data_IF_563108752852
#
_entry.id   IF_563108752852
#
_cell.length_a   1.000
_cell.length_b   1.000
_cell.length_c   1.000
_cell.angle_alpha   90.00
_cell.angle_beta   90.00
_cell.angle_gamma   90.00
#
_symmetry.space_group_name_H-M   'P 1'
#
loop_
_entity.id
_entity.type
_entity.pdbx_description
1 polymer ?
#
# COMPACT_ATOMS: atom_id res chain seq x y z
N UNK A 1 -0.31 -11.41 -28.45
CA UNK A 1 -1.21 -12.26 -27.63
C UNK A 1 -1.84 -11.36 -27.22
N UNK A 2 -3.44 -12.08 -27.24
CA UNK A 2 -4.72 -11.63 -26.99
C UNK A 2 -5.35 -12.05 -25.50
N UNK A 3 -5.55 -11.22 -24.43
CA UNK A 3 -6.34 -12.59 -23.12
C UNK A 3 -7.44 -13.27 -23.80
N UNK A 4 -8.00 -14.02 -23.15
CA UNK A 4 -8.95 -14.94 -23.23
C UNK A 4 -10.03 -14.07 -24.27
N UNK A 5 -10.82 -14.79 -24.86
CA UNK A 5 -11.64 -14.09 -25.80
C UNK A 5 -12.88 -14.58 -25.72
N UNK A 6 -13.47 -15.79 -24.57
CA UNK A 6 -14.99 -15.77 -24.09
C UNK A 6 -16.17 -14.58 -24.33
N UNK A 7 -16.90 -14.39 -24.39
CA UNK A 7 -18.12 -13.87 -24.80
C UNK A 7 -18.69 -12.96 -23.48
N UNK A 8 -18.57 -14.15 -22.58
CA UNK A 8 -18.91 -13.69 -20.71
C UNK A 8 -17.82 -12.47 -20.38
N UNK A 9 -16.84 -12.46 -20.37
CA UNK A 9 -15.54 -11.77 -19.93
C UNK A 9 -15.18 -10.42 -20.37
N UNK A 10 -16.07 -9.75 -21.46
CA UNK A 10 -16.16 -8.83 -22.59
C UNK A 10 -17.08 -7.68 -22.66
N UNK A 11 -17.22 -6.21 -22.59
CA UNK A 11 -18.45 -5.89 -23.23
C UNK A 11 -18.95 -6.16 -24.22
N UNK A 12 -20.59 -5.69 -24.14
CA UNK A 12 -21.03 -6.20 -25.75
C UNK A 12 -20.73 -5.52 -26.91
N UNK A 13 -19.46 -4.18 -26.56
CA UNK A 13 -18.87 -3.58 -28.32
C UNK A 13 -17.58 -4.38 -28.25
N UNK A 14 -17.23 -5.50 -27.82
CA UNK A 14 -16.01 -5.82 -27.64
C UNK A 14 -16.05 -6.93 -28.12
N UNK A 15 -17.54 -7.67 -27.86
CA UNK A 15 -17.98 -8.81 -28.49
C UNK A 15 -17.89 -8.96 -29.86
N UNK A 16 -18.78 -7.69 -30.00
CA UNK A 16 -19.19 -7.76 -31.72
C UNK A 16 -17.50 -8.06 -32.83
N UNK A 17 -16.57 -7.32 -32.12
CA UNK A 17 -14.71 -7.73 -32.45
C UNK A 17 -14.49 -8.33 -32.21
N UNK A 18 -14.55 -9.39 -31.87
CA UNK A 18 -14.13 -10.59 -31.34
C UNK A 18 -14.67 -11.88 -32.25
N UNK A 19 -16.11 -11.34 -32.16
CA UNK A 19 -16.89 -12.28 -33.55
C UNK A 19 -16.88 -12.09 -34.68
N UNK A 20 -16.29 -10.58 -35.64
CA UNK A 20 -15.30 -10.24 -36.58
C UNK A 20 -14.03 -10.81 -36.75
N UNK A 21 -13.53 -11.21 -35.83
CA UNK A 21 -12.32 -11.27 -36.14
C UNK A 21 -12.23 -12.89 -36.17
N UNK A 22 -13.04 -13.58 -35.11
CA UNK A 22 -13.50 -15.11 -35.33
C UNK A 22 -13.81 -15.39 -36.94
N UNK A 23 -14.77 -14.87 -37.36
CA UNK A 23 -15.33 -14.60 -38.42
C UNK A 23 -14.75 -14.75 -39.53
N UNK A 24 -13.93 -13.75 -39.61
CA UNK A 24 -12.73 -13.69 -40.30
C UNK A 24 -11.43 -14.85 -40.63
N UNK A 25 -11.31 -15.48 -39.50
CA UNK A 25 -10.39 -16.75 -39.35
C UNK A 25 -11.45 -18.03 -39.75
N UNK A 26 -12.75 -17.65 -39.94
CA UNK A 26 -13.72 -19.21 -40.71
C UNK A 26 -13.55 -18.73 -42.04
N UNK A 27 -13.83 -17.46 -42.70
CA UNK A 27 -13.47 -17.81 -43.85
C UNK A 27 -11.77 -17.73 -44.30
N UNK A 28 -11.18 -17.55 -44.22
CA UNK A 28 -9.45 -17.42 -44.09
C UNK A 28 -9.14 -18.23 -43.48
N UNK A 29 -9.20 -19.89 -43.46
CA UNK A 29 -8.84 -21.06 -42.75
C UNK A 29 -7.09 -20.79 -42.55
N UNK A 30 -6.72 -20.99 -43.86
CA UNK A 30 -5.11 -20.75 -44.40
C UNK A 30 -4.27 -19.39 -44.62
N UNK A 31 -5.52 -18.73 -45.07
CA UNK A 31 -5.36 -17.16 -45.36
C UNK A 31 -5.07 -16.34 -44.22
N UNK A 32 -5.46 -16.54 -42.75
CA UNK A 32 -5.49 -15.90 -41.63
C UNK A 32 -3.85 -16.07 -41.09
N UNK A 33 -2.92 -16.60 -41.52
CA UNK A 33 -1.33 -16.64 -41.28
C UNK A 33 -0.72 -15.69 -41.96
N UNK A 34 -1.13 -15.93 -43.37
CA UNK A 34 -0.66 -14.48 -44.20
C UNK A 34 -0.95 -12.90 -43.59
N UNK A 35 -1.41 -12.81 -42.58
CA UNK A 35 -2.21 -11.42 -42.02
C UNK A 35 -3.55 -11.01 -42.56
N UNK A 36 -4.39 -11.81 -43.37
CA UNK A 36 -5.25 -10.87 -44.16
C UNK A 36 -6.25 -10.35 -42.87
N UNK A 37 -6.33 -11.26 -41.61
CA UNK A 37 -7.32 -10.73 -40.33
C UNK A 37 -6.43 -10.17 -39.36
N UNK A 38 -5.59 -8.92 -40.27
CA UNK A 38 -4.67 -7.85 -39.21
C UNK A 38 -5.59 -6.96 -38.60
N UNK A 39 -6.20 -6.10 -39.64
CA UNK A 39 -7.00 -5.12 -39.30
C UNK A 39 -8.25 -5.23 -38.47
N UNK A 40 -9.18 -6.41 -38.02
CA UNK A 40 -9.63 -7.03 -37.69
C UNK A 40 -9.14 -7.09 -36.21
N UNK A 41 -7.86 -8.12 -36.09
CA UNK A 41 -7.18 -8.11 -35.03
C UNK A 41 -6.58 -6.72 -34.62
N UNK A 42 -6.18 -5.79 -35.23
CA UNK A 42 -5.65 -4.57 -34.50
C UNK A 42 -6.78 -3.70 -33.75
N UNK A 43 -8.06 -4.06 -34.52
CA UNK A 43 -9.40 -3.40 -33.62
C UNK A 43 -9.58 -3.81 -32.61
N UNK A 44 -10.16 -5.38 -32.60
CA UNK A 44 -10.23 -6.10 -31.57
C UNK A 44 -9.20 -5.66 -30.14
N UNK A 45 -7.76 -5.53 -30.72
CA UNK A 45 -6.74 -5.73 -29.55
C UNK A 45 -6.96 -3.99 -28.98
N UNK A 46 -7.64 -3.56 -29.85
CA UNK A 46 -7.20 -1.51 -29.26
C UNK A 46 -8.34 -1.41 -27.99
N UNK A 47 -9.92 -2.62 -28.48
CA UNK A 47 -11.34 -2.34 -27.64
C UNK A 47 -10.73 -3.26 -26.40
N UNK A 48 -9.77 -4.17 -26.44
CA UNK A 48 -9.70 -4.91 -25.06
C UNK A 48 -8.69 -4.34 -24.78
N UNK A 49 -7.59 -3.77 -25.11
CA UNK A 49 -7.00 -2.63 -24.53
C UNK A 49 -7.64 -1.35 -23.53
N UNK A 50 -8.12 -0.92 -24.36
CA UNK A 50 -9.28 0.14 -23.43
C UNK A 50 -10.02 -0.74 -22.15
N UNK A 51 -10.93 -1.71 -22.75
CA UNK A 51 -11.21 -2.49 -21.64
C UNK A 51 -10.62 -2.72 -19.93
N UNK A 52 -9.46 -2.96 -20.51
CA UNK A 52 -8.64 -3.55 -19.64
C UNK A 52 -8.17 -2.00 -18.90
N UNK A 53 -7.71 -1.09 -19.32
CA UNK A 53 -7.40 0.40 -18.59
C UNK A 53 -8.38 0.45 -18.01
N UNK A 54 -9.89 0.37 -18.71
CA UNK A 54 -11.05 0.81 -17.57
C UNK A 54 -10.86 0.00 -16.65
N UNK A 55 -10.74 -0.83 -16.44
CA UNK A 55 -11.26 -2.17 -15.34
C UNK A 55 -10.18 -1.58 -14.38
N UNK A 56 -8.93 -1.46 -15.16
CA UNK A 56 -7.77 -1.16 -13.71
C UNK A 56 -8.37 0.36 -12.83
N UNK A 57 -8.68 1.13 -14.26
CA UNK A 57 -9.15 2.29 -13.11
C UNK A 57 -10.01 1.79 -12.25
N UNK A 58 -11.11 1.62 -12.78
CA UNK A 58 -12.26 1.09 -11.75
C UNK A 58 -11.63 0.36 -10.43
N UNK A 59 -10.62 -0.58 -10.68
CA UNK A 59 -10.28 -1.06 -9.32
C UNK A 59 -9.56 -0.64 -9.15
N UNK A 60 -8.78 0.09 -9.27
CA UNK A 60 -7.93 1.53 -7.99
C UNK A 60 -8.86 2.40 -7.79
N UNK A 61 -10.17 3.15 -8.51
CA UNK A 61 -11.16 3.48 -7.58
C UNK A 61 -11.74 2.57 -6.29
N UNK A 62 -12.34 1.44 -6.47
CA UNK A 62 -12.16 0.84 -5.65
C UNK A 62 -11.76 0.61 -4.43
N UNK A 63 -10.48 0.01 -4.69
CA UNK A 63 -9.23 0.07 -3.74
C UNK A 63 -8.64 1.43 -2.95
N UNK A 64 -9.09 2.48 -3.65
CA UNK A 64 -9.22 4.19 -2.73
C UNK A 64 -10.40 4.02 -2.14
N UNK A 65 -11.33 3.61 -2.34
CA UNK A 65 -12.71 4.23 -1.80
C UNK A 65 -12.50 2.97 -0.18
N UNK A 66 -11.94 1.74 -0.52
CA UNK A 66 -11.79 1.04 0.46
C UNK A 66 -10.58 1.22 1.39
N UNK A 67 -9.92 1.74 0.92
CA UNK A 67 -8.50 2.69 1.72
C UNK A 67 -9.00 3.21 2.61
N UNK A 68 -9.96 4.90 2.30
CA UNK A 68 -10.29 5.37 2.74
C UNK A 68 -11.55 4.88 4.28
N UNK A 69 -12.25 4.19 3.57
CA UNK A 69 -13.21 3.67 4.79
C UNK A 69 -12.43 2.98 5.80
N UNK A 70 -11.30 2.37 5.51
CA UNK A 70 -10.59 1.52 6.27
C UNK A 70 -9.43 2.45 7.20
N UNK A 71 -8.99 3.42 6.61
CA UNK A 71 -7.96 4.26 7.63
C UNK A 71 -8.53 5.46 7.62
N UNK A 72 -9.81 6.04 7.47
CA UNK A 72 -9.88 7.41 7.30
C UNK A 72 -8.61 8.34 6.48
N UNK A 73 -9.08 9.68 6.56
CA UNK A 73 -8.86 10.63 5.63
C UNK A 73 -6.84 9.63 4.98
N UNK A 74 -6.84 9.82 4.01
CA UNK A 74 -5.73 10.07 3.06
C UNK A 74 -4.24 11.06 3.85
N UNK A 75 -3.39 11.09 4.17
CA UNK A 75 -2.55 12.27 4.67
C UNK A 75 -2.33 12.63 2.76
N UNK A 76 -2.78 13.90 2.47
CA UNK A 76 -2.42 14.47 1.49
C UNK A 76 -0.99 14.00 1.01
N UNK A 77 -0.66 13.24 0.17
CA UNK A 77 0.64 13.13 -0.45
C UNK A 77 1.89 14.27 -0.73
N UNK A 78 2.59 14.27 0.03
CA UNK A 78 3.83 15.39 -0.05
C UNK A 78 3.39 16.57 -1.27
N UNK A 79 3.48 15.89 -2.12
CA UNK A 79 3.08 16.59 -3.62
C UNK A 79 1.57 17.68 -3.43
N UNK A 80 0.72 17.52 -2.67
CA UNK A 80 -0.54 18.02 -2.19
C UNK A 80 -0.12 19.30 -1.50
N UNK A 81 0.87 19.13 -0.68
CA UNK A 81 1.07 20.74 0.55
C UNK A 81 2.04 21.16 -0.58
N UNK A 82 2.48 20.89 -1.35
CA UNK A 82 3.53 21.74 -2.25
C UNK A 82 2.58 22.38 -3.01
N UNK A 83 1.33 22.07 -3.13
CA UNK A 83 0.50 22.66 -4.56
C UNK A 83 -0.23 23.92 -3.80
N UNK A 84 -0.53 23.65 -2.23
CA UNK A 84 -1.33 24.70 -1.46
C UNK A 84 0.02 25.65 -1.47
N UNK A 85 1.25 25.47 -1.00
CA UNK A 85 2.89 26.38 -0.92
C UNK A 85 3.16 27.11 -2.23
N UNK A 86 2.38 26.68 -3.52
CA UNK A 86 2.92 26.97 -4.45
C UNK A 86 1.98 27.92 -5.15
N UNK A 87 0.17 27.52 -4.93
CA UNK A 87 -0.48 28.24 -5.46
C UNK A 87 -0.03 30.04 -4.40
N UNK A 88 0.25 30.19 -3.42
CA UNK A 88 0.38 31.71 -2.44
C UNK A 88 1.48 32.35 -3.45
N UNK A 89 1.93 31.60 -4.10
CA UNK A 89 3.12 32.34 -5.11
C UNK A 89 2.54 32.57 -6.74
N UNK A 90 1.82 31.93 -7.27
CA UNK A 90 1.38 32.16 -8.72
C UNK A 90 0.82 33.54 -9.20
N UNK A 91 0.33 34.13 -8.21
CA UNK A 91 -0.92 35.24 -8.37
C UNK A 91 -0.01 36.25 -8.75
N UNK A 92 1.20 36.55 -8.22
CA UNK A 92 2.06 37.50 -8.35
C UNK A 92 2.18 37.68 -9.67
N UNK A 93 2.81 36.25 -10.55
CA UNK A 93 4.19 36.92 -11.65
C UNK A 93 3.26 36.67 -12.44
N UNK A 94 1.63 36.25 -12.95
CA UNK A 94 0.51 36.60 -13.80
C UNK A 94 0.47 37.15 -14.75
N UNK A 95 1.43 39.04 -14.00
CA UNK A 95 0.84 40.41 -14.81
C UNK A 95 1.82 40.44 -14.91
N UNK A 96 3.73 39.67 -15.22
CA UNK A 96 4.37 40.07 -15.52
C UNK A 96 4.75 39.86 -17.40
N UNK A 97 4.15 38.42 -17.11
CA UNK A 97 4.22 37.69 -18.46
C UNK A 97 3.65 38.08 -19.60
N UNK A 98 2.15 38.36 -18.90
CA UNK A 98 1.24 38.70 -19.91
C UNK A 98 1.77 40.32 -21.07
N UNK A 99 2.87 40.83 -20.66
CA UNK A 99 2.96 41.98 -21.44
C UNK A 99 4.07 41.52 -22.30
N UNK A 100 4.94 40.10 -22.34
CA UNK A 100 5.66 40.31 -22.82
C UNK A 100 5.87 39.50 -24.47
N UNK A 101 4.40 38.84 -24.74
CA UNK A 101 4.04 38.10 -25.68
C UNK A 101 3.26 38.41 -27.01
N UNK A 102 3.03 39.93 -26.64
CA UNK A 102 2.28 40.42 -27.64
C UNK A 102 2.91 40.85 -28.42
N UNK A 103 4.50 41.03 -28.80
CA UNK A 103 5.57 41.68 -29.77
C UNK A 103 6.30 40.64 -30.82
N UNK A 104 6.00 39.88 -31.04
CA UNK A 104 6.59 38.84 -32.12
C UNK A 104 5.62 37.97 -32.75
N UNK A 105 5.08 38.16 -33.51
CA UNK A 105 4.46 37.26 -34.60
C UNK A 105 5.45 36.19 -35.66
N UNK A 106 4.67 35.59 -36.29
CA UNK A 106 5.32 34.17 -37.19
C UNK A 106 5.65 33.40 -36.89
N UNK A 107 5.50 32.00 -37.56
CA UNK A 107 4.82 31.31 -38.03
C UNK A 107 5.06 30.05 -38.49
N UNK A 108 4.90 28.91 -38.52
CA UNK A 108 4.86 27.47 -39.16
C UNK A 108 5.49 26.73 -38.30
N UNK A 109 4.33 25.74 -37.59
CA UNK A 109 4.62 23.93 -37.26
C UNK A 109 3.10 23.67 -37.64
N UNK A 110 2.91 22.33 -38.35
CA UNK A 110 1.83 21.88 -38.45
C UNK A 110 1.25 21.38 -37.74
N UNK A 111 -0.10 21.80 -37.26
CA UNK A 111 -0.78 21.40 -36.20
C UNK A 111 -0.99 19.76 -36.09
N UNK A 112 -0.70 19.18 -36.35
CA UNK A 112 -1.40 17.88 -36.95
C UNK A 112 -0.16 16.51 -36.41
N UNK A 113 0.98 16.86 -36.44
CA UNK A 113 1.48 16.15 -35.94
C UNK A 113 2.20 16.10 -34.26
N UNK A 114 1.87 16.93 -33.73
CA UNK A 114 2.58 17.82 -32.64
C UNK A 114 1.17 17.05 -31.43
N UNK A 115 0.12 17.19 -31.72
CA UNK A 115 -1.00 16.47 -31.29
C UNK A 115 -1.09 14.83 -30.76
N UNK A 116 -0.07 14.30 -31.62
CA UNK A 116 0.18 12.66 -31.34
C UNK A 116 1.39 12.58 -30.30
N UNK A 117 2.53 13.10 -30.55
CA UNK A 117 3.40 13.32 -29.56
C UNK A 117 3.29 13.41 -28.00
N UNK A 118 1.92 14.94 -27.83
CA UNK A 118 1.72 15.24 -26.34
C UNK A 118 0.84 14.16 -25.63
N UNK A 119 0.18 13.46 -25.92
CA UNK A 119 -0.86 12.79 -25.93
C UNK A 119 0.27 11.25 -24.81
N UNK A 120 1.24 10.89 -25.57
CA UNK A 120 2.04 10.27 -24.72
C UNK A 120 2.81 10.57 -23.79
N UNK A 121 3.63 11.99 -23.90
CA UNK A 121 4.20 12.53 -22.73
C UNK A 121 3.50 13.08 -21.56
N UNK A 122 2.37 13.54 -21.89
CA UNK A 122 1.94 14.14 -20.65
C UNK A 122 1.74 13.00 -19.54
N UNK A 123 1.34 12.05 -20.13
CA UNK A 123 1.15 10.99 -18.83
C UNK A 123 2.66 10.32 -17.89
N UNK A 124 3.43 10.31 -18.83
CA UNK A 124 4.72 10.01 -18.06
C UNK A 124 5.61 11.06 -16.98
N UNK A 125 5.41 12.55 -17.67
CA UNK A 125 5.88 13.69 -16.85
C UNK A 125 4.78 13.95 -16.17
N UNK A 126 3.43 13.55 -16.46
CA UNK A 126 2.82 13.71 -14.74
C UNK A 126 3.12 13.01 -13.62
N UNK A 127 3.39 11.51 -14.48
CA UNK A 127 3.90 10.52 -13.02
C UNK A 127 5.35 10.54 -12.75
N UNK A 128 6.45 11.33 -13.45
CA UNK A 128 7.69 11.76 -12.66
C UNK A 128 8.27 13.41 -12.13
N UNK A 129 6.89 14.29 -12.57
CA UNK A 129 7.06 15.54 -11.57
C UNK A 129 6.22 15.60 -10.41
N UNK A 130 5.69 14.27 -10.22
CA UNK A 130 4.86 13.90 -8.71
C UNK A 130 6.14 13.20 -7.79
N UNK A 131 7.68 12.95 -8.28
CA UNK A 131 8.34 12.51 -7.40
C UNK A 131 8.63 13.46 -6.22
N UNK A 132 7.70 13.45 -5.25
CA UNK A 132 8.43 13.89 -3.72
C UNK A 132 8.57 12.57 -3.35
N UNK A 133 9.96 12.60 -2.79
CA UNK A 133 10.75 11.57 -1.61
C UNK A 133 10.10 10.43 -1.38
N UNK A 134 10.18 9.37 -2.23
CA UNK A 134 9.18 8.02 -2.22
C UNK A 134 8.90 7.80 -0.87
N UNK A 135 7.69 8.26 -0.36
CA UNK A 135 7.19 7.55 1.11
C UNK A 135 7.40 5.90 0.28
N UNK A 136 8.43 5.14 1.36
CA UNK A 136 8.91 3.31 1.09
C UNK A 136 6.95 3.30 0.29
N UNK A 137 7.48 1.90 -0.39
CA UNK A 137 6.03 0.79 -0.34
C UNK A 137 4.85 0.31 0.98
N UNK A 138 5.39 0.55 2.12
CA UNK A 138 5.17 0.08 3.59
C UNK A 138 4.18 1.72 3.74
N UNK A 139 4.78 2.99 3.32
CA UNK A 139 4.05 3.88 3.98
C UNK A 139 3.09 4.12 3.02
N UNK A 140 3.29 3.67 1.70
CA UNK A 140 1.86 4.26 0.88
C UNK A 140 0.74 2.87 0.96
N UNK A 141 1.15 1.68 1.33
CA UNK A 141 0.10 0.64 1.40
C UNK A 141 -0.46 0.27 2.85
N UNK A 142 -0.08 0.60 3.94
CA UNK A 142 -0.38 0.72 5.25
C UNK A 142 -1.21 1.39 6.06
N UNK A 143 -2.23 1.53 6.70
CA UNK A 143 -2.64 2.09 7.60
C UNK A 143 -1.92 2.09 9.11
N UNK A 144 -1.82 2.90 9.65
CA UNK A 144 -0.89 3.41 10.91
C UNK A 144 -1.75 3.17 12.41
N UNK A 145 -1.35 2.17 13.00
CA UNK A 145 -2.37 2.24 14.32
C UNK A 145 -1.08 2.24 15.81
N UNK A 146 -1.76 2.65 17.07
CA UNK A 146 -0.90 2.48 18.06
C UNK A 146 -0.97 1.99 19.00
N UNK A 147 -0.58 1.69 19.87
CA UNK A 147 -0.91 1.26 21.05
C UNK A 147 -0.08 1.52 22.28
N UNK A 148 -0.31 1.34 23.15
CA UNK A 148 0.32 2.46 24.35
C UNK A 148 0.03 1.26 25.47
N UNK A 149 1.49 0.14 25.89
CA UNK A 149 0.83 -0.58 26.78
C UNK A 149 0.31 0.36 28.00
N UNK A 150 -0.44 -0.35 29.12
CA UNK A 150 -0.16 0.18 30.62
C UNK A 150 1.16 0.07 31.56
N UNK A 151 1.17 0.48 32.86
CA UNK A 151 2.78 0.20 32.91
C UNK A 151 3.99 0.59 32.76
N UNK A 152 4.04 1.32 31.56
CA UNK A 152 5.72 0.88 31.00
C UNK A 152 5.99 -0.40 30.05
N UNK A 153 4.61 -1.17 29.93
CA UNK A 153 4.82 -2.18 28.41
C UNK A 153 5.43 -2.23 27.80
N UNK A 154 5.73 -0.68 27.33
CA UNK A 154 6.47 -0.02 25.68
C UNK A 154 5.31 -0.01 24.80
N UNK A 155 5.60 0.93 23.99
CA UNK A 155 4.66 1.44 22.42
C UNK A 155 4.59 0.79 21.69
N UNK A 156 3.71 0.41 21.15
CA UNK A 156 3.46 -0.94 19.82
C UNK A 156 2.70 -0.02 18.69
N UNK A 157 3.06 -0.43 17.37
CA UNK A 157 2.62 0.24 16.50
C UNK A 157 2.07 -0.81 15.45
N UNK A 158 0.96 -1.06 14.83
CA UNK A 158 0.00 -1.89 13.76
C UNK A 158 0.00 -1.33 12.46
N UNK A 159 0.90 -1.77 11.72
CA UNK A 159 0.86 -1.76 10.09
C UNK A 159 -0.22 -2.31 9.78
N UNK A 160 -1.57 -1.64 9.41
CA UNK A 160 -2.52 -2.60 8.73
C UNK A 160 -2.26 -2.35 7.28
N UNK A 161 -2.15 -3.51 6.22
CA UNK A 161 -3.01 -3.30 4.80
C UNK A 161 -4.61 -3.39 4.44
N UNK A 162 -4.48 -2.67 3.22
CA UNK A 162 -6.20 -2.45 2.29
C UNK A 162 -6.40 -4.43 2.53
N UNK A 163 -5.69 -5.34 2.41
CA UNK A 163 -5.91 -6.60 2.35
C UNK A 163 -6.29 -7.14 3.95
N UNK A 164 -6.31 -6.43 5.14
CA UNK A 164 -6.42 -6.68 6.07
C UNK A 164 -5.30 -7.51 6.86
N UNK A 165 -4.43 -7.81 6.06
CA UNK A 165 -3.32 -8.15 7.12
C UNK A 165 -2.47 -6.87 7.56
N UNK A 166 -1.98 -7.74 9.05
CA UNK A 166 -1.02 -6.86 10.00
C UNK A 166 -0.44 -7.09 9.87
N UNK A 167 1.06 -5.74 10.46
CA UNK A 167 2.52 -6.18 11.30
C UNK A 167 2.17 -5.41 12.21
N UNK A 168 3.22 -5.76 13.50
CA UNK A 168 3.07 -5.01 14.84
C UNK A 168 4.35 -5.30 14.43
N UNK A 169 4.65 -3.72 15.32
CA UNK A 169 5.88 -3.41 15.15
C UNK A 169 6.33 -2.70 16.27
N UNK A 170 7.66 -2.02 16.80
CA UNK A 170 7.60 -1.18 17.87
C UNK A 170 7.12 0.22 17.04
N UNK A 171 6.52 1.11 18.05
CA UNK A 171 6.12 2.61 17.81
C UNK A 171 7.61 3.31 17.86
N UNK A 172 7.88 4.40 17.15
CA UNK A 172 8.98 5.77 17.48
C UNK A 172 9.31 5.92 18.59
N UNK A 173 8.25 6.03 19.81
CA UNK A 173 8.46 6.32 21.12
C UNK A 173 8.76 4.86 21.57
N UNK A 174 8.53 3.56 21.36
CA UNK A 174 9.25 2.66 22.60
C UNK A 174 10.66 3.04 22.83
N UNK A 175 10.61 3.19 24.11
CA UNK A 175 11.85 2.89 25.37
C UNK A 175 12.81 2.26 24.57
N UNK A 176 13.22 1.59 23.72
CA UNK A 176 13.76 0.35 23.05
C UNK A 176 14.72 1.51 22.56
N UNK A 177 13.68 1.91 21.37
CA UNK A 177 13.95 3.22 20.60
C UNK A 177 14.80 4.43 20.98
N UNK A 178 13.97 5.08 21.92
CA UNK A 178 14.15 6.43 22.52
C UNK A 178 15.50 6.51 23.47
N UNK A 179 15.23 5.28 24.29
CA UNK A 179 16.72 5.37 25.20
C UNK A 179 18.00 4.49 24.32
N UNK A 180 17.77 3.99 22.96
CA UNK A 180 19.14 3.49 22.13
C UNK A 180 18.96 1.89 23.19
N UNK A 181 18.20 0.89 23.37
CA UNK A 181 18.64 0.35 24.18
C UNK A 181 18.67 -0.95 23.71
N UNK A 182 20.13 -1.86 24.47
CA UNK A 182 20.72 -3.09 23.49
C UNK A 182 19.83 -3.83 23.85
N UNK A 183 19.25 -4.50 23.24
CA UNK A 183 18.24 -6.18 23.30
C UNK A 183 19.66 -7.56 23.72
N UNK A 184 19.31 -8.34 24.80
CA UNK A 184 20.01 -8.89 24.52
C UNK A 184 19.48 -10.67 24.33
N UNK A 185 18.08 -10.51 24.57
CA UNK A 185 17.19 -11.87 24.34
C UNK A 185 15.79 -11.76 23.82
N UNK A 186 15.24 -12.22 22.74
CA UNK A 186 14.31 -12.49 22.85
C UNK A 186 13.55 -13.53 22.86
N UNK A 187 12.41 -14.12 23.51
CA UNK A 187 11.90 -15.26 24.10
C UNK A 187 10.67 -15.44 23.54
N UNK A 188 10.09 -16.35 22.62
CA UNK A 188 8.89 -16.54 21.85
C UNK A 188 8.21 -17.18 22.82
N UNK A 189 8.49 -17.91 23.34
CA UNK A 189 7.59 -19.08 24.33
C UNK A 189 6.32 -18.29 24.85
N UNK A 190 4.88 -18.35 24.70
CA UNK A 190 3.81 -17.50 24.98
C UNK A 190 3.57 -18.37 26.75
N UNK A 191 3.63 -19.72 26.32
CA UNK A 191 3.18 -20.60 27.50
C UNK A 191 4.38 -21.59 27.61
N UNK A 192 4.25 -22.68 28.72
CA UNK A 192 5.13 -24.15 28.39
C UNK A 192 4.94 -24.78 27.59
N UNK A 193 3.95 -24.93 26.80
CA UNK A 193 3.06 -25.85 25.64
C UNK A 193 3.09 -25.03 24.23
N UNK A 194 3.57 -23.58 24.40
CA UNK A 194 3.50 -22.84 22.95
C UNK A 194 4.32 -21.81 22.87
N UNK A 195 5.22 -22.70 21.81
CA UNK A 195 6.59 -21.21 21.27
C UNK A 195 5.67 -21.06 19.98
N UNK A 196 5.89 -19.67 20.26
CA UNK A 196 4.82 -18.83 18.43
C UNK A 196 6.32 -18.98 17.63
N UNK A 197 7.41 -19.65 17.38
CA UNK A 197 8.20 -20.00 16.25
C UNK A 197 7.96 -20.89 15.44
N UNK A 198 6.95 -22.00 15.95
CA UNK A 198 6.74 -23.49 15.45
C UNK A 198 5.08 -23.29 15.04
N UNK A 199 4.94 -22.18 14.59
CA UNK A 199 3.77 -21.93 13.93
C UNK A 199 3.78 -22.55 12.07
N UNK A 200 2.78 -23.42 11.97
CA UNK A 200 2.81 -24.09 10.49
C UNK A 200 1.81 -24.01 9.92
N UNK A 201 1.88 -22.43 9.35
CA UNK A 201 0.81 -21.98 9.00
C UNK A 201 0.93 -22.78 6.86
N UNK A 202 -0.52 -23.08 6.53
CA UNK A 202 -0.45 -23.47 4.97
C UNK A 202 -2.03 -23.08 4.49
N UNK A 203 -1.86 -22.92 3.27
CA UNK A 203 -3.33 -23.34 2.89
C UNK A 203 -4.00 -21.94 2.48
N UNK A 204 -4.85 -21.57 1.41
CA UNK A 204 -5.52 -20.03 1.70
C UNK A 204 -6.45 -20.03 2.92
N UNK A 205 -6.95 -20.89 3.47
CA UNK A 205 -7.46 -20.89 5.02
C UNK A 205 -6.97 -20.74 6.14
N UNK A 206 -5.48 -20.54 5.58
CA UNK A 206 -4.18 -20.71 6.90
C UNK A 206 -4.43 -21.54 8.28
N UNK A 207 -4.65 -22.45 7.87
CA UNK A 207 -4.74 -23.79 8.43
C UNK A 207 -3.29 -24.42 9.39
N UNK A 208 -3.58 -24.89 10.45
CA UNK A 208 -2.24 -24.83 11.52
C UNK A 208 -1.51 -23.46 11.94
N UNK A 209 -2.72 -22.28 11.99
CA UNK A 209 -2.15 -21.04 12.19
C UNK A 209 -2.44 -20.93 13.76
N UNK A 210 -1.76 -20.75 14.33
CA UNK A 210 -2.02 -20.60 16.07
C UNK A 210 -3.20 -19.39 16.14
N UNK A 211 -4.54 -20.05 17.06
CA UNK A 211 -5.01 -18.37 17.02
C UNK A 211 -4.56 -17.64 18.10
N UNK A 212 -4.52 -16.00 18.21
CA UNK A 212 -4.46 -14.82 19.45
C UNK A 212 -5.59 -13.99 19.29
N UNK A 213 -5.71 -14.33 20.89
CA UNK A 213 -6.80 -13.32 21.76
C UNK A 213 -5.59 -12.43 21.51
N UNK A 214 -6.61 -10.82 22.47
CA UNK A 214 -6.10 -9.86 22.66
C UNK A 214 -4.83 -9.50 23.83
N UNK A 215 -5.03 -10.60 24.47
CA UNK A 215 -4.18 -10.71 25.65
C UNK A 215 -2.70 -11.44 25.70
N UNK A 216 -2.73 -12.12 24.10
CA UNK A 216 -1.55 -13.15 24.00
C UNK A 216 -0.54 -12.56 23.66
N UNK A 217 0.48 -13.33 24.43
CA UNK A 217 1.63 -13.16 24.43
C UNK A 217 2.50 -13.49 22.84
N UNK A 218 2.80 -12.60 21.94
CA UNK A 218 3.67 -13.07 21.22
C UNK A 218 5.01 -13.14 21.42
N UNK A 219 5.85 -12.37 22.14
CA UNK A 219 7.29 -12.92 22.56
C UNK A 219 7.22 -11.63 24.11
N UNK A 220 8.65 -11.93 24.56
CA UNK A 220 9.51 -10.94 25.71
C UNK A 220 11.04 -10.50 25.33
N UNK A 221 10.83 -8.99 25.01
CA UNK A 221 12.14 -9.04 24.97
C UNK A 221 12.81 -7.94 25.89
N UNK A 222 14.27 -9.03 26.23
CA UNK A 222 14.69 -9.12 27.40
C UNK A 222 15.92 -7.68 26.91
N UNK A 223 16.01 -6.29 27.52
CA UNK A 223 17.30 -5.31 27.70
C UNK A 223 18.12 -5.71 28.73
N UNK A 224 19.39 -5.15 27.64
CA UNK A 224 20.90 -4.98 29.07
C UNK A 224 20.67 -3.88 29.58
N UNK A 225 20.80 -3.85 30.81
CA UNK A 225 20.58 -3.33 31.94
C UNK A 225 18.86 -2.60 32.60
N UNK A 226 18.16 -3.46 32.22
CA UNK A 226 16.61 -3.48 32.57
C UNK A 226 16.46 -5.26 33.08
N UNK A 227 16.08 -5.11 34.09
CA UNK A 227 15.32 -6.41 35.05
C UNK A 227 14.33 -6.80 34.35
N UNK A 228 13.44 -6.39 34.39
CA UNK A 228 11.82 -6.71 33.67
C UNK A 228 12.15 -6.60 32.23
N UNK A 229 11.98 -7.84 31.30
CA UNK A 229 11.60 -7.78 29.86
C UNK A 229 10.22 -7.06 29.66
N UNK A 230 10.13 -6.57 28.36
CA UNK A 230 9.27 -5.81 27.30
C UNK A 230 8.58 -7.23 27.35
N UNK A 231 7.00 -7.00 27.12
CA UNK A 231 6.10 -8.37 27.16
C UNK A 231 5.46 -7.53 26.19
N UNK A 232 5.57 -7.99 24.98
CA UNK A 232 4.96 -8.26 23.43
C UNK A 232 3.59 -8.54 23.18
N UNK A 233 2.52 -8.05 23.44
CA UNK A 233 0.95 -8.69 23.34
C UNK A 233 0.40 -7.83 21.79
N UNK A 234 -0.44 -9.17 21.47
CA UNK A 234 -1.39 -9.29 20.70
C UNK A 234 -2.03 -7.97 20.26
N UNK A 235 -2.57 -7.50 21.35
CA UNK A 235 -3.83 -6.47 21.26
C UNK A 235 -5.02 -6.39 20.13
N UNK A 236 -5.03 -8.00 19.66
CA UNK A 236 -5.69 -8.37 18.44
C UNK A 236 -6.31 -9.62 18.66
N UNK A 237 -7.49 -9.85 18.13
CA UNK A 237 -8.05 -11.09 18.59
C UNK A 237 -7.85 -11.16 16.67
N UNK A 238 -6.91 -12.47 16.67
CA UNK A 238 -5.91 -12.79 15.04
C UNK A 238 -5.64 -14.24 15.31
N UNK A 239 -4.90 -14.76 13.51
CA UNK A 239 -4.69 -16.30 13.07
C UNK A 239 -2.91 -15.31 13.39
N UNK A 240 -2.10 -15.78 13.69
CA UNK A 240 -0.71 -15.50 13.87
C UNK A 240 -0.38 -16.51 12.55
N UNK A 241 0.48 -15.55 11.50
CA UNK A 241 1.00 -16.18 10.12
C UNK A 241 2.37 -16.45 10.29
N UNK A 242 3.14 -15.74 10.96
CA UNK A 242 4.92 -15.55 10.86
C UNK A 242 5.36 -14.51 12.04
N UNK A 243 6.17 -15.64 12.31
CA UNK A 243 6.86 -14.59 13.58
C UNK A 243 8.22 -14.07 12.60
N UNK A 244 9.20 -12.90 12.92
CA UNK A 244 10.18 -12.48 12.51
C UNK A 244 11.35 -13.49 12.78
N UNK A 245 12.43 -14.21 12.29
CA UNK A 245 13.15 -15.00 12.42
C UNK A 245 14.49 -13.76 13.09
N UNK A 246 14.76 -13.07 11.86
CA UNK A 246 16.16 -12.05 11.27
C UNK A 246 16.01 -11.33 12.97
N UNK A 247 15.31 -11.26 13.72
CA UNK A 247 15.57 -10.21 15.24
C UNK A 247 16.17 -11.33 15.60
N UNK A 248 15.76 -12.60 15.95
CA UNK A 248 16.71 -13.57 16.90
C UNK A 248 18.51 -13.31 16.39
N UNK A 249 18.91 -13.23 15.37
CA UNK A 249 20.10 -13.02 14.54
C UNK A 249 20.75 -11.88 14.73
N UNK A 250 19.99 -10.95 14.26
CA UNK A 250 20.32 -9.37 14.64
C UNK A 250 19.10 -8.21 15.07
N UNK A 251 19.34 -8.16 16.62
CA UNK A 251 18.04 -7.33 17.37
C UNK A 251 18.05 -6.00 17.18
N UNK A 252 19.25 -5.66 16.63
CA UNK A 252 19.08 -4.20 15.79
C UNK A 252 18.11 -4.08 15.12
N UNK A 253 17.27 -5.07 14.27
CA UNK A 253 16.61 -4.69 13.46
C UNK A 253 15.32 -4.36 13.66
N UNK A 254 14.70 -4.65 15.33
CA UNK A 254 13.68 -3.99 15.69
C UNK A 254 13.43 -1.89 15.88
N UNK A 255 14.60 -1.90 15.77
CA UNK A 255 15.12 -0.03 15.56
C UNK A 255 14.16 -0.04 14.22
N UNK A 256 14.47 -0.85 12.94
CA UNK A 256 13.99 -0.48 12.00
C UNK A 256 12.86 -0.67 11.46
N UNK A 257 11.66 0.20 10.94
CA UNK A 257 10.24 0.20 10.74
C UNK A 257 9.70 -0.30 9.59
N UNK A 258 10.68 -1.04 9.18
CA UNK A 258 10.25 -1.58 7.79
C UNK A 258 10.79 -3.24 7.88
N UNK A 259 12.16 -3.34 8.24
CA UNK A 259 12.31 -4.94 8.11
C UNK A 259 12.25 -5.44 9.66
N UNK A 260 12.01 -4.36 10.62
CA UNK A 260 11.91 -4.71 12.16
C UNK A 260 10.68 -5.19 12.69
N UNK A 261 9.82 -6.05 12.03
CA UNK A 261 8.57 -6.43 12.18
C UNK A 261 8.57 -7.47 13.71
N UNK A 262 7.66 -7.26 14.40
CA UNK A 262 7.85 -8.68 15.26
C UNK A 262 6.82 -10.05 14.56
N UNK A 263 5.72 -9.62 14.52
CA UNK A 263 4.96 -10.52 14.20
C UNK A 263 3.75 -10.27 12.45
N UNK A 264 3.41 -10.91 11.88
CA UNK A 264 2.12 -11.08 10.74
C UNK A 264 1.23 -11.67 11.74
N UNK A 265 0.01 -11.04 11.77
CA UNK A 265 -1.09 -11.38 12.37
C UNK A 265 -2.06 -11.63 11.12
N UNK A 266 -3.13 -12.29 11.06
CA UNK A 266 -4.29 -11.99 10.32
C UNK A 266 -5.53 -12.57 11.06
N UNK A 267 -6.13 -10.77 11.42
CA UNK A 267 -7.50 -10.80 12.09
C UNK A 267 -8.43 -11.27 10.90
N UNK A 268 -9.98 -11.43 12.11
CA UNK A 268 -10.63 -12.01 11.56
C UNK A 268 -11.94 -11.02 10.53
N UNK A 269 -12.05 -10.58 9.07
CA UNK A 269 -12.44 -9.79 8.50
C UNK A 269 -13.71 -9.16 9.04
N UNK A 270 -14.78 -9.59 9.29
CA UNK A 270 -15.97 -8.90 10.06
C UNK A 270 -15.37 -8.42 11.25
N UNK A 271 -14.39 -9.31 12.16
CA UNK A 271 -14.40 -8.59 13.46
C UNK A 271 -13.25 -6.82 13.23
N UNK A 272 -12.48 -6.99 12.16
CA UNK A 272 -10.94 -6.18 11.73
C UNK A 272 -11.44 -5.03 12.26
N UNK A 273 -12.69 -4.07 11.76
CA UNK A 273 -13.26 -2.71 12.05
C UNK A 273 -13.45 -2.27 13.36
N UNK A 274 -13.94 -3.49 14.06
CA UNK A 274 -14.03 -2.87 15.33
C UNK A 274 -12.53 -2.89 15.90
N UNK A 275 -11.82 -4.42 15.87
CA UNK A 275 -9.94 -4.03 16.59
C UNK A 275 -9.67 -3.27 16.55
N UNK A 276 -9.72 -2.69 15.26
CA UNK A 276 -9.01 -1.69 14.90
C UNK A 276 -9.28 -0.22 15.41
N UNK A 277 -10.51 -0.05 15.73
CA UNK A 277 -10.94 1.51 16.38
C UNK A 277 -10.45 1.21 17.81
N UNK A 278 -10.11 0.09 18.27
CA UNK A 278 -9.30 0.42 19.74
C UNK A 278 -7.84 0.63 20.06
N UNK A 279 -7.36 0.67 18.51
CA UNK A 279 -5.89 1.31 19.01
C UNK A 279 -6.41 2.99 18.13
N UNK A 280 -5.07 3.60 18.21
CA UNK A 280 -5.34 5.39 18.53
C UNK A 280 -4.30 5.01 17.22
N UNK A 281 -5.04 6.30 16.50
CA UNK A 281 -4.59 7.03 15.09
C UNK A 281 -3.06 7.85 15.40
N UNK A 282 -2.49 7.79 14.43
CA UNK A 282 -1.15 8.59 14.76
C UNK A 282 -1.40 9.83 15.41
N UNK A 283 -2.44 10.58 15.01
CA UNK A 283 -2.72 11.80 15.41
C UNK A 283 -2.72 11.90 16.85
N UNK A 284 -3.77 10.77 17.45
CA UNK A 284 -4.27 10.93 19.07
C UNK A 284 -2.68 10.28 19.94
N UNK A 285 -1.90 9.47 19.01
CA UNK A 285 -1.20 9.16 19.87
C UNK A 285 0.22 10.49 20.23
N UNK A 286 0.31 10.70 18.85
CA UNK A 286 1.38 11.79 18.68
C UNK A 286 0.69 13.11 20.26
N UNK A 287 -0.56 13.30 20.13
CA UNK A 287 -0.70 13.98 21.20
C UNK A 287 -0.93 13.80 23.01
N UNK A 288 -1.16 11.90 22.32
CA UNK A 288 -0.93 11.52 24.21
C UNK A 288 0.59 11.63 24.23
N UNK A 289 1.62 11.33 23.47
CA UNK A 289 3.11 11.54 23.55
C UNK A 289 3.65 12.85 23.96
N UNK A 290 2.86 13.86 23.54
CA UNK A 290 3.29 15.21 24.04
C UNK A 290 2.60 15.60 25.04
N UNK A 291 1.68 15.19 25.76
CA UNK A 291 0.83 15.38 27.02
C UNK A 291 1.88 14.48 27.88
N UNK A 292 2.19 13.65 27.91
CA UNK A 292 3.56 12.74 28.74
C UNK A 292 4.54 13.40 29.09
N UNK A 293 5.40 14.53 27.82
CA UNK A 293 6.63 14.74 27.59
C UNK A 293 6.31 16.53 28.62
N UNK A 294 5.30 17.02 28.84
CA UNK A 294 4.72 18.29 29.11
C UNK A 294 4.94 18.40 30.73
N UNK A 295 4.55 17.19 31.83
CA UNK A 295 4.87 16.98 32.87
C UNK A 295 5.68 16.84 33.50
#
# INVERSE_FOLDING_TARGET
MHPDLSSNLHTPECNKLIEALLQCHKENRFKRFLGVCNDANSIMLKCLKAERIQRRKENFDKSMEKRERLFGHPKPSSAMIKKLSFKRSWLTLTRIFFRIYTTVGDSSLTSSTISKMEDTQDIEDEYLSQGSAYETLTERSFGRFYFIEPNGGGHYRLLAHSNKICLITLAPSHPIITNDLVVSTINYQANDNCNRMNNKVSGKRKAGAQFLTDCSILCSIKCEGREEPFIVRSNLVAKLIEMNKDISETPNLLKNCEKGYIAIVFPKLHEFDREIRRWMTEEEYLLKIKSDNVD
#
